data_IF_075092272646
#
_entry.id   IF_075092272646
#
_cell.length_a   1.000
_cell.length_b   1.000
_cell.length_c   1.000
_cell.angle_alpha   90.00
_cell.angle_beta   90.00
_cell.angle_gamma   90.00
#
_symmetry.space_group_name_H-M   'P 1'
#
loop_
_entity.id
_entity.type
_entity.pdbx_description
1 polymer ?
#
# COMPACT_ATOMS: atom_id res chain seq x y z
N UNK A 1 -5.49 12.12 11.38
CA UNK A 1 -5.00 10.87 10.50
C UNK A 1 -6.47 9.46 10.64
N UNK A 2 -6.84 9.46 9.44
CA UNK A 2 -8.20 8.25 8.95
C UNK A 2 -7.67 7.20 8.65
N UNK A 3 -7.93 5.79 8.60
CA UNK A 3 -7.40 4.88 8.17
C UNK A 3 -9.07 4.23 7.62
N UNK A 4 -8.92 3.62 5.62
CA UNK A 4 -10.36 3.51 5.18
C UNK A 4 -9.87 2.34 4.93
N UNK A 5 -10.30 1.14 5.34
CA UNK A 5 -10.66 -0.27 4.99
C UNK A 5 -11.84 -0.51 3.88
N UNK A 6 -11.25 -0.95 2.43
CA UNK A 6 -11.77 -1.59 1.38
C UNK A 6 -11.58 -3.23 1.52
N UNK A 7 -12.53 -3.69 1.42
CA UNK A 7 -12.28 -5.14 1.15
C UNK A 7 -12.52 -5.81 -0.31
N UNK A 8 -11.09 -5.65 -1.10
CA UNK A 8 -11.22 -6.08 -2.42
C UNK A 8 -11.43 -7.68 -2.15
N UNK A 9 -11.91 -8.49 -1.50
CA UNK A 9 -12.27 -9.58 -2.26
C UNK A 9 -13.13 -10.48 -1.56
N UNK A 10 -14.09 -11.30 -1.69
CA UNK A 10 -14.81 -11.80 -0.86
C UNK A 10 -14.79 -12.78 0.18
N UNK A 11 -15.03 -12.73 1.24
CA UNK A 11 -14.56 -13.57 2.37
C UNK A 11 -14.60 -14.77 2.01
N UNK A 12 -13.82 -15.53 2.89
CA UNK A 12 -13.77 -17.54 1.96
C UNK A 12 -15.58 -17.70 2.60
N UNK A 13 -16.02 -18.46 1.09
CA UNK A 13 -17.18 -19.13 1.29
C UNK A 13 -16.30 -20.37 2.41
N UNK A 14 -17.90 -20.23 3.35
CA UNK A 14 -18.23 -21.39 4.37
C UNK A 14 -16.97 -22.35 4.23
N UNK A 15 -15.80 -22.32 4.73
CA UNK A 15 -14.74 -23.05 5.32
C UNK A 15 -14.76 -23.31 6.45
N UNK A 16 -14.43 -24.41 7.15
CA UNK A 16 -14.48 -24.96 9.07
C UNK A 16 -13.63 -23.82 9.34
N UNK A 17 -14.14 -23.44 10.57
CA UNK A 17 -13.69 -22.19 11.24
C UNK A 17 -11.89 -22.66 11.72
N UNK A 18 -11.42 -23.58 11.54
CA UNK A 18 -10.22 -23.98 11.38
C UNK A 18 -8.98 -23.62 10.04
N UNK A 19 -9.68 -23.50 8.93
CA UNK A 19 -9.59 -23.15 7.52
C UNK A 19 -9.59 -21.72 7.03
N UNK A 20 -10.08 -20.88 7.53
CA UNK A 20 -10.61 -19.65 7.61
C UNK A 20 -9.05 -19.16 8.62
N UNK A 21 -8.56 -19.31 9.12
CA UNK A 21 -7.63 -18.56 10.11
C UNK A 21 -6.57 -18.81 8.79
N UNK A 22 -6.15 -19.26 7.89
CA UNK A 22 -5.12 -18.88 6.63
C UNK A 22 -5.34 -18.06 5.63
N UNK A 23 -6.61 -18.51 5.20
CA UNK A 23 -7.15 -17.32 4.10
C UNK A 23 -7.73 -15.90 4.44
N UNK A 24 -6.81 -15.42 4.22
CA UNK A 24 -7.00 -13.82 4.88
C UNK A 24 -7.49 -13.21 3.84
N UNK A 25 -8.75 -12.59 3.94
CA UNK A 25 -9.11 -11.98 3.06
C UNK A 25 -8.21 -10.59 2.42
N UNK A 26 -8.22 -10.48 1.31
CA UNK A 26 -7.31 -9.18 0.40
C UNK A 26 -7.90 -7.99 1.02
N UNK A 27 -7.25 -7.07 2.05
CA UNK A 27 -8.14 -5.97 2.02
C UNK A 27 -6.70 -4.69 1.87
N UNK A 28 -7.07 -3.79 1.42
CA UNK A 28 -6.71 -2.19 0.95
C UNK A 28 -6.86 -1.34 1.94
N UNK A 29 -5.73 -1.09 2.78
CA UNK A 29 -5.95 0.14 3.89
C UNK A 29 -4.92 1.25 3.21
N UNK A 30 -5.94 2.04 3.44
CA UNK A 30 -5.84 3.75 3.03
C UNK A 30 -5.57 4.30 4.37
N UNK A 31 -4.31 5.04 4.13
CA UNK A 31 -3.59 5.86 5.47
C UNK A 31 -3.75 7.31 4.88
N UNK A 32 -4.80 8.00 5.37
CA UNK A 32 -5.10 9.28 5.38
C UNK A 32 -4.52 10.16 6.37
N UNK A 33 -3.16 10.36 6.22
CA UNK A 33 -2.63 11.97 6.68
C UNK A 33 -3.11 13.30 6.46
N UNK A 34 -3.46 14.21 7.55
CA UNK A 34 -3.92 15.92 6.57
C UNK A 34 -2.70 16.28 5.48
N UNK A 35 -1.23 15.57 6.12
CA UNK A 35 -0.15 15.93 4.84
C UNK A 35 -0.59 15.59 3.47
N UNK A 36 -0.71 14.10 3.37
CA UNK A 36 -1.38 13.61 2.14
C UNK A 36 -2.34 14.22 1.29
N UNK A 37 -3.64 14.66 2.11
CA UNK A 37 -4.56 15.88 1.19
C UNK A 37 -3.94 16.86 0.84
N UNK A 38 -3.05 17.33 1.71
CA UNK A 38 -2.56 18.73 0.31
C UNK A 38 -1.94 18.33 -0.43
N UNK A 39 -1.18 17.26 -0.46
CA UNK A 39 -0.60 16.80 -1.28
C UNK A 39 -1.12 16.11 -2.29
N UNK A 40 -1.92 15.50 -2.08
CA UNK A 40 -3.17 15.35 -3.41
C UNK A 40 -3.78 16.36 -4.25
N UNK A 41 -3.86 17.32 -3.89
CA UNK A 41 -4.00 18.23 -4.32
C UNK A 41 -3.09 19.02 -5.33
N UNK A 42 -2.11 18.58 -4.99
CA UNK A 42 -0.82 19.28 -5.55
C UNK A 42 -0.46 17.90 -6.68
N UNK A 43 -0.71 18.59 -7.80
CA UNK A 43 -0.50 17.47 -9.17
C UNK A 43 1.37 17.30 -9.21
N UNK A 44 1.11 16.05 -8.29
CA UNK A 44 3.10 15.81 -8.27
C UNK A 44 3.28 14.81 -9.21
N UNK A 45 4.54 14.78 -10.32
CA UNK A 45 4.57 13.67 -11.47
C UNK A 45 4.58 12.18 -10.46
N UNK A 46 4.67 11.60 -11.26
CA UNK A 46 4.13 10.15 -10.93
C UNK A 46 5.85 10.11 -10.37
N UNK A 47 6.95 10.47 -11.20
CA UNK A 47 8.61 10.87 -10.49
C UNK A 47 8.90 11.17 -9.24
N UNK A 48 7.63 11.69 -8.25
CA UNK A 48 7.81 11.65 -6.89
C UNK A 48 7.56 10.88 -5.89
N UNK A 49 6.89 9.28 -6.56
CA UNK A 49 5.82 8.51 -5.72
C UNK A 49 7.25 7.94 -4.92
N UNK A 50 8.22 7.56 -5.29
CA UNK A 50 9.21 6.86 -4.65
C UNK A 50 10.07 7.88 -3.44
N UNK A 51 9.88 9.43 -3.65
CA UNK A 51 10.45 10.18 -2.61
C UNK A 51 10.09 9.87 -1.34
N UNK A 52 11.25 10.12 0.23
CA UNK A 52 10.19 9.85 1.09
C UNK A 52 9.84 11.01 1.54
N UNK A 53 8.43 11.00 2.08
CA UNK A 53 7.38 12.00 2.36
C UNK A 53 7.91 13.30 3.46
N UNK A 54 9.15 12.77 4.13
CA UNK A 54 9.68 13.43 5.21
C UNK A 54 10.28 14.97 4.41
N UNK A 55 9.31 15.75 4.80
CA UNK A 55 9.56 17.20 4.55
C UNK A 55 10.86 17.46 5.72
N UNK A 56 12.18 17.36 6.09
CA UNK A 56 12.71 18.53 6.89
C UNK A 56 14.33 18.16 6.20
N UNK A 57 14.62 16.91 5.90
CA UNK A 57 16.37 16.88 5.80
C UNK A 57 17.07 15.89 4.85
N UNK A 58 16.10 15.04 3.85
CA UNK A 58 16.41 14.71 2.54
C UNK A 58 17.20 15.71 1.41
N UNK A 59 16.73 16.59 1.91
CA UNK A 59 16.27 18.28 0.82
C UNK A 59 17.03 18.74 -0.51
N UNK A 60 18.09 17.58 -0.67
CA UNK A 60 18.72 18.21 -2.41
C UNK A 60 19.17 17.02 -3.06
N UNK A 61 19.91 16.25 -2.54
CA UNK A 61 20.04 14.76 -2.49
C UNK A 61 18.98 14.03 -3.12
N UNK A 62 18.04 13.87 -2.68
CA UNK A 62 16.47 13.41 -3.29
C UNK A 62 16.08 14.17 -4.73
N UNK A 63 15.86 15.21 -4.23
CA UNK A 63 15.73 16.34 -5.05
C UNK A 63 16.48 16.23 -6.46
N UNK A 64 17.46 16.11 -6.56
CA UNK A 64 18.35 15.98 -7.48
C UNK A 64 18.32 14.44 -8.63
N UNK A 65 18.56 13.62 -7.09
CA UNK A 65 18.11 12.12 -8.00
C UNK A 65 16.80 12.17 -8.66
N UNK A 66 15.73 12.83 -7.97
CA UNK A 66 14.35 12.31 -8.80
C UNK A 66 14.61 13.54 -10.06
N UNK A 67 14.97 14.96 -9.98
CA UNK A 67 15.03 15.50 -11.35
C UNK A 67 16.19 14.56 -12.15
N UNK A 68 16.94 13.80 -12.02
CA UNK A 68 17.64 13.27 -13.11
C UNK A 68 17.38 11.67 -13.29
N UNK A 69 16.52 11.61 -12.21
CA UNK A 69 15.51 10.44 -12.89
C UNK A 69 14.43 10.16 -13.59
N UNK A 70 13.94 11.84 -13.85
CA UNK A 70 12.86 12.35 -14.53
C UNK A 70 13.37 12.39 -16.07
N UNK A 71 14.07 12.75 -15.79
CA UNK A 71 15.22 13.46 -17.14
C UNK A 71 15.48 12.07 -18.03
N UNK A 72 16.22 11.01 -17.01
CA UNK A 72 16.03 9.81 -18.06
C UNK A 72 14.57 9.04 -18.67
N UNK A 73 13.49 9.61 -18.15
CA UNK A 73 12.77 9.62 -18.82
C UNK A 73 11.42 10.47 -19.96
N UNK A 74 12.69 11.19 -20.25
CA UNK A 74 12.44 12.45 -21.46
C UNK A 74 13.12 11.79 -22.49
N UNK A 75 13.79 11.00 -22.35
CA UNK A 75 15.05 10.84 -23.36
C UNK A 75 14.65 10.18 -24.79
N UNK A 76 14.74 10.59 -25.61
CA UNK A 76 13.97 10.07 -26.74
C UNK A 76 14.43 8.54 -27.25
N UNK A 77 15.01 8.08 -26.60
CA UNK A 77 15.60 6.67 -26.89
C UNK A 77 16.77 6.35 -25.77
N UNK A 78 17.32 4.64 -26.04
CA UNK A 78 18.68 4.68 -25.56
C UNK A 78 18.54 3.86 -24.03
N UNK A 79 20.23 3.77 -23.35
CA UNK A 79 20.19 2.84 -22.41
C UNK A 79 18.73 3.69 -21.39
N UNK A 80 19.20 5.18 -20.96
CA UNK A 80 18.33 6.20 -19.76
C UNK A 80 17.17 5.62 -20.00
N UNK A 81 16.79 5.55 -21.41
CA UNK A 81 15.20 5.00 -21.21
C UNK A 81 14.84 4.02 -20.86
N UNK A 82 15.60 2.74 -21.32
CA UNK A 82 15.43 1.26 -20.85
C UNK A 82 15.47 1.11 -19.26
N UNK A 83 16.39 2.10 -18.65
CA UNK A 83 16.94 2.13 -17.37
C UNK A 83 15.39 3.08 -16.28
N UNK A 84 14.97 3.67 -17.22
CA UNK A 84 13.51 4.29 -17.24
C UNK A 84 12.30 4.02 -16.85
N UNK A 85 12.18 3.11 -17.56
CA UNK A 85 11.17 2.00 -17.63
C UNK A 85 11.44 0.71 -17.28
N UNK A 86 13.13 0.20 -16.85
CA UNK A 86 12.55 -0.95 -16.45
C UNK A 86 12.55 -0.69 -14.91
N UNK A 87 13.14 0.46 -14.29
CA UNK A 87 13.26 0.97 -12.77
C UNK A 87 11.38 1.30 -12.54
N UNK A 88 10.76 1.58 -13.49
CA UNK A 88 9.04 1.66 -13.76
C UNK A 88 8.89 1.15 -13.11
N UNK A 89 9.22 -0.19 -14.11
CA UNK A 89 8.44 -1.83 -14.17
C UNK A 89 8.70 -2.39 -12.57
N UNK A 90 10.02 -1.93 -12.05
CA UNK A 90 10.26 -2.87 -10.44
C UNK A 90 9.43 -2.21 -9.71
N UNK A 91 9.24 -1.06 -10.04
CA UNK A 91 8.85 0.09 -8.61
C UNK A 91 7.22 -0.14 -8.23
N UNK A 92 6.51 -0.75 -9.41
CA UNK A 92 5.14 -1.19 -9.96
C UNK A 92 4.73 -2.32 -9.73
N UNK A 93 5.76 -3.15 -9.76
CA UNK A 93 5.64 -4.68 -8.76
C UNK A 93 5.33 -5.03 -7.50
N UNK A 94 6.11 -3.34 -6.74
CA UNK A 94 5.70 -3.33 -5.26
C UNK A 94 4.52 -3.61 -5.00
N UNK A 95 4.45 -4.35 -3.86
CA UNK A 95 3.23 -4.78 -2.96
C UNK A 95 2.17 -3.22 -2.76
N UNK A 96 0.71 -3.72 -3.17
CA UNK A 96 0.19 -2.52 -2.80
C UNK A 96 0.28 -2.09 -0.37
N UNK A 97 0.32 -3.34 -0.59
CA UNK A 97 0.41 -3.56 1.21
C UNK A 97 1.72 -2.28 1.47
N UNK A 98 2.56 -2.71 0.80
CA UNK A 98 3.74 -1.94 1.33
C UNK A 98 3.47 -0.44 1.10
N UNK A 99 3.54 -0.32 -0.28
CA UNK A 99 3.02 1.04 -0.63
C UNK A 99 2.47 2.21 0.31
N UNK A 100 0.85 1.30 0.93
CA UNK A 100 0.07 1.59 1.94
C UNK A 100 0.83 2.40 2.92
N UNK A 101 1.55 1.21 3.03
CA UNK A 101 2.46 1.74 4.54
C UNK A 101 3.64 2.36 4.86
N UNK A 102 3.91 2.87 3.31
CA UNK A 102 5.19 3.58 3.42
C UNK A 102 4.24 5.68 2.83
N UNK A 103 2.98 5.44 2.84
CA UNK A 103 2.14 6.51 2.63
C UNK A 103 2.55 7.80 3.70
N UNK A 104 2.52 7.50 4.98
CA UNK A 104 2.89 8.01 6.03
C UNK A 104 3.86 7.64 7.21
N UNK A 105 4.58 8.35 7.47
CA UNK A 105 5.52 8.65 8.79
C UNK A 105 4.78 8.93 10.10
N UNK A 106 5.54 8.05 10.77
CA UNK A 106 5.33 8.17 12.37
C UNK A 106 5.60 9.53 12.87
N UNK A 107 6.52 10.31 12.32
CA UNK A 107 7.48 11.27 13.09
C UNK A 107 6.03 12.69 12.14
N UNK A 108 5.46 12.46 11.30
CA UNK A 108 4.31 13.33 11.20
C UNK A 108 2.93 13.41 12.06
N UNK A 109 2.50 12.73 12.84
CA UNK A 109 1.83 12.51 14.07
C UNK A 109 2.51 12.91 15.38
N UNK A 110 2.22 14.28 15.46
CA UNK A 110 2.29 14.96 16.93
C UNK A 110 1.95 14.00 18.04
N UNK A 111 2.84 13.12 18.55
CA UNK A 111 2.16 12.73 20.19
C UNK A 111 1.42 13.04 21.04
N UNK A 112 0.97 14.37 21.02
CA UNK A 112 0.57 15.33 22.02
C UNK A 112 -0.69 15.35 21.77
N UNK A 113 -1.21 14.92 21.41
CA UNK A 113 -2.89 14.87 20.92
C UNK A 113 -3.57 13.54 21.09
N UNK A 114 -4.30 13.45 21.91
CA UNK A 114 -5.26 12.20 22.35
C UNK A 114 -5.44 11.70 20.95
N UNK A 115 -4.85 11.83 19.99
CA UNK A 115 -5.48 10.78 18.41
C UNK A 115 -6.28 10.23 18.38
N UNK A 116 -7.45 9.84 18.56
CA UNK A 116 -8.52 9.15 18.47
C UNK A 116 -9.01 8.43 16.63
N UNK A 117 -7.79 7.56 15.97
CA UNK A 117 -7.96 7.56 14.52
C UNK A 117 -9.26 6.56 14.09
N UNK A 118 -10.05 7.15 13.44
CA UNK A 118 -11.10 6.41 12.72
C UNK A 118 -10.82 5.30 11.19
N UNK A 119 -10.85 4.00 12.15
CA UNK A 119 -10.88 3.44 11.57
C UNK A 119 -12.32 2.76 10.47
N UNK A 120 -12.36 3.37 9.19
CA UNK A 120 -13.58 3.70 8.58
C UNK A 120 -13.55 2.16 7.64
N UNK A 121 -14.82 1.07 8.20
CA UNK A 121 -15.23 -0.17 7.39
C UNK A 121 -16.51 -0.15 6.58
N UNK A 122 -17.16 -1.03 5.57
CA UNK A 122 -18.01 -1.40 5.25
C UNK A 122 -18.77 -2.63 6.44
N UNK A 123 -19.96 -2.09 7.35
CA UNK A 123 -20.25 -3.25 7.97
C UNK A 123 -21.45 -5.00 7.73
N UNK A 124 -21.50 -4.56 5.93
CA UNK A 124 -22.00 -5.40 5.33
C UNK A 124 -20.95 -6.24 5.20
N UNK A 125 -20.07 -6.24 4.58
CA UNK A 125 -18.82 -7.37 4.43
C UNK A 125 -17.68 -7.81 5.64
N UNK A 126 -17.37 -6.95 6.87
CA UNK A 126 -17.28 -7.69 7.74
C UNK A 126 -18.35 -8.05 9.01
N UNK A 127 -17.73 -8.74 9.74
CA UNK A 127 -18.54 -9.29 10.36
C UNK A 127 -18.94 -8.41 11.59
N UNK A 128 -20.35 -8.40 11.89
CA UNK A 128 -20.66 -7.42 12.97
C UNK A 128 -19.94 -6.83 13.74
N UNK A 129 -18.83 -7.18 13.98
CA UNK A 129 -18.18 -6.40 15.45
C UNK A 129 -16.60 -6.17 14.66
N UNK A 130 -17.22 -5.13 15.89
CA UNK A 130 -15.71 -3.75 15.23
C UNK A 130 -14.61 -4.42 15.89
N UNK A 131 -14.07 -5.57 16.63
CA UNK A 131 -13.52 -6.42 17.08
C UNK A 131 -12.53 -7.01 16.27
N UNK A 132 -13.48 -7.76 15.16
CA UNK A 132 -13.15 -8.65 13.89
C UNK A 132 -12.35 -7.73 13.41
N UNK A 133 -12.71 -6.74 12.37
CA UNK A 133 -11.96 -5.62 11.91
C UNK A 133 -10.86 -5.12 12.87
N UNK A 134 -10.81 -4.99 14.17
CA UNK A 134 -9.52 -4.88 14.89
C UNK A 134 -8.30 -5.77 14.34
N UNK A 135 -8.77 -7.06 14.64
CA UNK A 135 -7.97 -8.40 14.69
C UNK A 135 -7.43 -8.76 13.68
N UNK A 136 -8.52 -8.32 12.64
CA UNK A 136 -8.20 -8.55 11.04
C UNK A 136 -6.71 -7.70 10.72
N UNK A 137 -6.92 -5.92 11.26
CA UNK A 137 -5.71 -5.11 10.64
C UNK A 137 -4.47 -5.24 11.67
N UNK A 138 -4.44 -5.98 12.62
CA UNK A 138 -3.66 -6.29 13.88
C UNK A 138 -2.68 -7.55 13.16
N UNK A 139 -3.79 -8.50 12.43
CA UNK A 139 -2.85 -9.33 11.98
C UNK A 139 -2.14 -9.14 10.80
N UNK A 140 -2.45 -8.51 9.99
CA UNK A 140 -2.27 -8.22 8.65
C UNK A 140 -0.97 -7.00 8.96
N UNK A 141 -0.63 -6.15 10.21
CA UNK A 141 0.69 -5.61 10.25
C UNK A 141 1.28 -6.08 11.14
N UNK A 142 1.10 -7.68 11.91
CA UNK A 142 1.86 -8.39 12.57
C UNK A 142 2.45 -9.60 11.35
N UNK A 143 1.74 -9.52 10.07
CA UNK A 143 2.64 -10.23 9.36
C UNK A 143 3.48 -9.28 8.70
N UNK A 144 2.92 -8.46 8.07
CA UNK A 144 3.97 -7.36 7.70
C UNK A 144 5.31 -6.91 8.13
N UNK A 145 5.23 -7.12 9.55
CA UNK A 145 6.40 -6.64 9.87
C UNK A 145 7.31 -7.39 10.09
N UNK A 146 7.20 -8.53 10.52
CA UNK A 146 7.96 -10.16 9.79
C UNK A 146 8.51 -10.16 8.18
N UNK A 147 7.95 -10.14 7.44
CA UNK A 147 7.87 -9.71 5.83
C UNK A 147 8.99 -8.90 5.41
N UNK A 148 8.96 -7.37 5.78
CA UNK A 148 9.68 -5.97 6.00
C UNK A 148 10.66 -6.45 6.42
N UNK A 149 11.03 -7.19 7.80
CA UNK A 149 12.15 -7.47 8.81
C UNK A 149 13.08 -8.41 7.98
N UNK A 150 12.38 -9.55 7.03
CA UNK A 150 12.92 -10.20 6.61
C UNK A 150 13.51 -9.25 5.26
N UNK A 151 13.26 -8.98 4.46
CA UNK A 151 13.31 -7.65 3.03
C UNK A 151 14.34 -7.00 3.66
N UNK A 152 14.30 -5.90 4.71
CA UNK A 152 15.53 -4.96 4.96
C UNK A 152 16.82 -6.21 5.07
N UNK A 153 16.74 -7.17 5.75
CA UNK A 153 18.38 -7.81 5.93
C UNK A 153 18.94 -8.67 4.91
N UNK A 154 17.71 -8.82 3.91
CA UNK A 154 18.35 -9.54 2.70
C UNK A 154 18.45 -8.61 2.11
N UNK A 155 17.95 -6.95 1.39
CA UNK A 155 18.58 -6.26 0.79
C UNK A 155 19.81 -5.79 1.36
N UNK A 156 19.93 -5.24 2.83
CA UNK A 156 21.35 -4.93 3.30
C UNK A 156 22.05 -5.55 3.06
N UNK A 157 21.98 -7.21 2.98
CA UNK A 157 23.35 -7.64 2.93
C UNK A 157 23.58 -7.79 1.47
N UNK A 158 22.85 -7.55 0.59
CA UNK A 158 23.05 -7.24 -1.47
C UNK A 158 23.63 -5.77 -1.20
N UNK A 159 24.17 -5.18 -0.36
CA UNK A 159 24.22 -3.80 -0.48
C UNK A 159 25.89 -4.23 -0.70
N UNK A 160 26.54 -4.75 0.28
CA UNK A 160 28.21 -5.30 0.20
C UNK A 160 28.39 -5.52 -1.61
N UNK A 161 28.06 -6.47 -2.30
CA UNK A 161 28.59 -7.09 -3.16
C UNK A 161 28.63 -6.33 -4.25
N UNK A 162 27.00 -5.33 -4.22
CA UNK A 162 26.95 -4.76 -5.20
C UNK A 162 27.72 -3.22 -5.58
N UNK A 163 28.32 -2.94 -4.24
CA UNK A 163 29.46 -1.64 -4.31
C UNK A 163 30.42 -1.90 -5.27
N UNK A 164 30.80 -2.51 -5.89
CA UNK A 164 32.56 -2.44 -6.64
C UNK A 164 31.99 -2.40 -7.78
N UNK A 165 30.70 -1.86 -8.37
CA UNK A 165 30.14 -1.81 -10.04
C UNK A 165 30.44 -0.43 -10.19
N UNK A 166 30.78 0.39 -9.18
CA UNK A 166 30.90 1.88 -9.49
C UNK A 166 32.26 1.70 -10.43
N UNK A 167 32.77 0.98 -10.76
CA UNK A 167 34.26 1.66 -11.82
C UNK A 167 34.01 1.34 -13.04
N UNK A 168 32.80 1.94 -13.74
CA UNK A 168 32.28 2.11 -14.71
C UNK A 168 31.55 3.62 -15.55
N UNK A 169 32.54 4.64 -15.75
CA UNK A 169 31.85 6.07 -15.43
C UNK A 169 30.91 6.63 -16.04
N UNK A 170 30.52 5.38 -16.86
CA UNK A 170 29.09 6.03 -17.86
C UNK A 170 27.64 5.87 -17.59
N UNK A 171 27.63 4.55 -16.11
CA UNK A 171 26.32 3.90 -16.46
C UNK A 171 26.76 3.78 -14.48
N UNK A 172 25.49 4.53 -13.81
CA UNK A 172 25.20 4.79 -12.69
C UNK A 172 25.12 2.77 -12.42
N UNK A 173 25.82 2.91 -10.92
CA UNK A 173 25.39 1.31 -10.15
C UNK A 173 23.81 1.35 -9.92
N UNK A 174 23.15 0.62 -10.88
CA UNK A 174 21.80 0.09 -10.74
C UNK A 174 21.63 -0.52 -9.83
N UNK A 175 22.44 -1.81 -9.67
CA UNK A 175 21.92 -2.80 -8.59
C UNK A 175 22.35 -2.58 -7.13
N UNK A 176 23.39 -1.55 -6.99
CA UNK A 176 23.84 -0.58 -5.52
C UNK A 176 22.55 -0.34 -5.23
N UNK A 177 21.60 1.10 -6.21
CA UNK A 177 20.92 1.61 -5.53
C UNK A 177 19.59 1.21 -5.45
N UNK A 178 19.13 0.42 -6.14
CA UNK A 178 18.19 -0.61 -6.23
C UNK A 178 18.25 -1.46 -5.08
N UNK A 179 19.22 -1.93 -4.70
CA UNK A 179 19.42 -2.78 -3.30
C UNK A 179 18.99 -1.73 -2.10
N UNK A 180 19.65 -0.70 -2.00
CA UNK A 180 19.85 0.43 -1.21
C UNK A 180 18.13 1.15 -0.64
N UNK A 181 17.78 1.62 -2.21
CA UNK A 181 16.34 1.54 -1.88
C UNK A 181 15.33 0.58 -1.61
N UNK A 182 15.34 -0.37 -1.98
CA UNK A 182 14.54 -1.85 -1.45
C UNK A 182 14.84 -1.59 -0.12
N UNK A 183 16.34 -1.51 0.45
CA UNK A 183 16.73 -1.78 1.78
C UNK A 183 15.71 -0.57 2.40
N UNK A 184 15.79 0.91 2.15
CA UNK A 184 15.00 1.61 3.08
C UNK A 184 13.66 1.83 2.90
N UNK A 185 13.01 1.11 1.79
CA UNK A 185 11.57 0.76 1.19
C UNK A 185 11.10 -0.45 2.62
N UNK A 186 12.10 -1.03 2.45
CA UNK A 186 11.57 -2.39 3.49
C UNK A 186 11.63 -1.68 5.20
N UNK A 187 13.11 -1.01 5.43
CA UNK A 187 12.88 -0.31 6.69
C UNK A 187 11.76 0.59 7.26
N UNK A 188 10.95 1.73 6.31
CA UNK A 188 9.95 2.63 5.93
C UNK A 188 8.66 2.01 6.61
N UNK A 189 8.56 0.90 5.22
CA UNK A 189 7.20 0.16 5.68
C UNK A 189 7.54 -0.35 6.74
N UNK A 190 8.41 -1.20 7.77
CA UNK A 190 8.46 -1.94 9.25
C UNK A 190 8.11 -1.17 10.40
N UNK A 191 9.04 0.31 9.80
CA UNK A 191 8.79 1.18 10.78
C UNK A 191 7.24 1.69 10.86
N UNK A 192 6.67 1.81 9.83
CA UNK A 192 5.22 2.02 9.61
C UNK A 192 4.21 1.25 10.42
N UNK A 193 4.86 0.05 10.06
CA UNK A 193 3.93 -0.78 10.72
C UNK A 193 3.89 -1.08 12.14
N UNK A 194 5.09 -0.95 12.64
CA UNK A 194 5.39 -1.00 13.92
C UNK A 194 5.05 0.19 14.33
N UNK A 195 4.45 1.14 14.01
CA UNK A 195 4.25 2.62 14.81
C UNK A 195 2.78 1.96 14.61
N UNK A 196 1.90 1.96 13.50
CA UNK A 196 0.33 0.96 13.75
C UNK A 196 0.48 -0.13 14.80
N UNK A 197 1.35 -0.99 14.96
CA UNK A 197 0.89 -1.42 16.36
C UNK A 197 0.99 -1.15 17.69
N UNK A 198 1.85 0.24 17.47
CA UNK A 198 1.33 0.91 18.95
C UNK A 198 0.13 1.33 19.18
N UNK A 199 0.07 2.05 18.19
CA UNK A 199 -1.59 2.57 18.00
C UNK A 199 -2.52 1.63 18.21
N UNK A 200 -2.39 0.20 18.19
CA UNK A 200 -3.45 -0.27 18.48
C UNK A 200 -3.50 -1.06 20.20
N UNK A 201 -2.08 -1.06 20.50
CA UNK A 201 -1.72 -1.42 21.43
C UNK A 201 -2.26 -0.20 22.97
N UNK A 202 -2.57 0.80 22.36
CA UNK A 202 -2.74 1.81 23.47
C UNK A 202 -4.20 2.24 22.80
N UNK A 203 -5.05 1.58 22.40
CA UNK A 203 -6.30 1.17 21.77
C UNK A 203 -6.89 2.84 21.41
N UNK A 204 -5.58 3.39 20.65
CA UNK A 204 -6.07 4.57 19.45
C UNK A 204 -6.71 4.81 18.49
N UNK A 205 -6.53 3.56 18.08
CA UNK A 205 -7.20 3.32 16.77
C UNK A 205 -8.70 2.92 17.12
N UNK A 206 -10.15 3.67 16.50
CA UNK A 206 -11.48 3.44 17.04
C UNK A 206 -12.36 2.96 15.45
N UNK A 207 -12.91 1.79 15.32
CA UNK A 207 -13.57 1.39 14.18
C UNK A 207 -15.22 2.38 14.31
N UNK A 208 -15.25 2.72 12.91
CA UNK A 208 -16.32 3.38 13.15
C UNK A 208 -16.92 2.74 11.40
N UNK A 209 -18.44 2.09 11.57
CA UNK A 209 -19.03 1.80 10.49
C UNK A 209 -19.41 2.81 9.46
N UNK A 210 -18.68 2.87 8.30
CA UNK A 210 -19.42 4.02 7.58
C UNK A 210 -20.96 3.34 6.31
N UNK A 211 -21.95 3.98 6.36
CA UNK A 211 -23.01 3.69 5.47
C UNK A 211 -23.00 3.99 4.06
N UNK A 212 -22.29 5.04 3.67
CA UNK A 212 -22.08 5.54 2.44
C UNK A 212 -20.53 4.38 1.75
N UNK A 213 -20.25 3.86 2.41
CA UNK A 213 -19.06 3.23 1.83
C UNK A 213 -19.81 1.70 1.92
N UNK A 214 -20.97 1.08 2.92
CA UNK A 214 -21.10 0.14 2.61
C UNK A 214 -22.31 0.19 1.47
N UNK A 215 -22.94 1.40 1.17
CA UNK A 215 -24.23 1.21 -0.16
C UNK A 215 -23.27 0.62 -1.33
N UNK A 216 -22.03 0.89 -1.95
CA UNK A 216 -21.29 0.76 -2.80
C UNK A 216 -21.53 -0.78 -2.66
N UNK A 217 -20.55 -1.33 -1.72
CA UNK A 217 -20.46 -2.77 -1.44
C UNK A 217 -21.55 -3.68 -1.49
N UNK A 218 -22.95 -3.31 -0.72
CA UNK A 218 -24.09 -3.76 -1.15
C UNK A 218 -25.11 -4.02 -2.43
N UNK A 219 -24.29 -3.02 -3.41
CA UNK A 219 -24.80 -3.01 -5.02
C UNK A 219 -23.83 -4.08 -5.18
N UNK A 220 -22.61 -4.01 -5.20
CA UNK A 220 -21.52 -5.08 -5.55
C UNK A 220 -21.94 -6.46 -5.17
N UNK A 221 -22.15 -6.86 -3.73
CA UNK A 221 -22.27 -7.75 -3.41
C UNK A 221 -23.70 -8.80 -3.95
N UNK A 222 -24.77 -7.64 -4.16
CA UNK A 222 -25.85 -8.02 -4.55
C UNK A 222 -25.78 -8.73 -6.45
N UNK A 223 -25.40 -7.82 -6.93
CA UNK A 223 -24.68 -8.24 -8.48
C UNK A 223 -24.12 -9.54 -8.52
N UNK A 224 -23.01 -9.59 -7.86
CA UNK A 224 -22.05 -10.86 -7.55
C UNK A 224 -22.93 -12.32 -7.07
N UNK A 225 -24.07 -11.84 -6.27
CA UNK A 225 -24.71 -12.95 -5.84
C UNK A 225 -25.87 -13.48 -6.74
N UNK A 226 -26.23 -12.51 -7.83
CA UNK A 226 -27.38 -12.83 -9.02
C UNK A 226 -26.12 -13.72 -10.32
N UNK A 227 -24.81 -12.79 -10.11
CA UNK A 227 -24.27 -14.24 -11.05
C UNK A 227 -23.26 -15.25 -10.75
N UNK A 228 -23.19 -15.69 -9.13
CA UNK A 228 -23.24 -16.55 -9.01
C UNK A 228 -23.58 -17.60 -8.12
N UNK A 229 -24.59 -18.33 -8.62
CA UNK A 229 -25.45 -19.41 -7.95
C UNK A 229 -24.41 -20.50 -8.07
N UNK A 230 -23.11 -21.09 -8.67
CA UNK A 230 -22.66 -22.12 -8.61
C UNK A 230 -21.01 -22.19 -8.29
N UNK A 231 -20.19 -21.10 -7.82
CA UNK A 231 -18.67 -21.60 -7.70
C UNK A 231 -18.36 -20.53 -5.83
N UNK A 232 -17.94 -22.06 -5.62
CA UNK A 232 -17.04 -21.53 -4.22
C UNK A 232 -15.59 -20.58 -4.68
N UNK A 233 -15.51 -19.96 -5.53
CA UNK A 233 -14.01 -18.68 -5.76
C UNK A 233 -13.84 -17.78 -4.69
N UNK A 234 -12.79 -17.04 -4.25
CA UNK A 234 -12.23 -16.23 -3.88
C UNK A 234 -12.67 -14.89 -5.08
N UNK A 235 -13.52 -14.21 -5.26
CA UNK A 235 -13.58 -13.06 -6.11
C UNK A 235 -13.09 -11.86 -5.71
N UNK A 236 -12.59 -10.96 -6.50
CA UNK A 236 -12.42 -9.59 -6.69
C UNK A 236 -14.17 -8.97 -6.59
N UNK A 237 -14.51 -8.25 -5.35
CA UNK A 237 -15.52 -7.52 -5.37
C UNK A 237 -15.41 -6.49 -5.79
N UNK A 238 -14.41 -5.11 -5.83
CA UNK A 238 -14.27 -4.12 -6.28
C UNK A 238 -13.68 -3.87 -7.60
N UNK A 239 -14.33 -3.18 -8.54
CA UNK A 239 -13.86 -2.91 -10.23
C UNK A 239 -13.36 -1.84 -10.25
N UNK A 240 -13.09 -1.74 -11.63
CA UNK A 240 -12.59 -0.29 -12.01
C UNK A 240 -13.54 1.00 -12.51
N UNK A 241 -15.03 0.15 -12.23
CA UNK A 241 -15.93 0.98 -12.48
C UNK A 241 -16.43 1.78 -10.54
N UNK A 242 -16.18 1.68 -10.07
CA UNK A 242 -16.21 1.83 -8.57
C UNK A 242 -15.30 2.72 -8.00
N UNK A 243 -14.40 2.84 -8.46
CA UNK A 243 -12.95 3.96 -8.20
C UNK A 243 -13.72 4.98 -8.03
N UNK A 244 -14.42 5.17 -9.10
CA UNK A 244 -15.10 7.12 -9.44
C UNK A 244 -15.12 7.84 -8.02
N UNK A 245 -16.79 6.57 -7.92
CA UNK A 245 -17.31 6.62 -6.27
C UNK A 245 -16.44 6.86 -5.25
N UNK A 246 -15.82 5.79 -5.22
CA UNK A 246 -14.51 5.75 -3.92
C UNK A 246 -13.83 6.97 -3.56
N UNK A 247 -13.29 7.37 -5.33
CA UNK A 247 -12.34 8.87 -4.91
C UNK A 247 -13.35 9.97 -4.13
N UNK A 248 -14.36 9.79 -4.78
CA UNK A 248 -15.54 10.98 -4.48
C UNK A 248 -15.72 11.02 -3.47
N UNK A 249 -15.90 9.55 -2.41
CA UNK A 249 -16.20 9.54 -1.36
C UNK A 249 -15.51 9.89 -0.06
N UNK A 250 -14.40 8.82 -0.56
CA UNK A 250 -13.53 8.69 0.42
C UNK A 250 -12.08 9.34 0.18
N UNK A 251 -12.26 10.28 -0.82
CA UNK A 251 -10.62 10.90 -1.50
C UNK A 251 -9.82 10.19 -1.41
N UNK A 252 -9.22 8.61 -1.70
CA UNK A 252 -8.69 7.59 -2.11
C UNK A 252 -7.88 7.99 -3.29
N UNK A 253 -6.83 7.65 -3.27
CA UNK A 253 -5.97 7.75 -4.74
C UNK A 253 -6.49 6.68 -5.88
N UNK A 254 -6.85 7.21 -6.62
CA UNK A 254 -7.64 6.18 -7.89
C UNK A 254 -5.80 5.14 -8.47
N UNK A 255 -4.77 5.43 -8.48
CA UNK A 255 -3.73 5.40 -8.98
C UNK A 255 -3.35 3.71 -8.07
N UNK A 256 -3.59 3.87 -6.21
CA UNK A 256 -2.91 2.95 -5.78
C UNK A 256 -3.93 2.17 -5.67
N UNK A 257 -5.54 2.73 -6.05
CA UNK A 257 -6.42 1.60 -5.84
C UNK A 257 -6.82 0.66 -7.08
N UNK A 258 -6.88 1.25 -8.25
CA UNK A 258 -6.45 0.59 -9.27
C UNK A 258 -5.26 -0.32 -9.19
N UNK A 259 -4.08 -0.06 -8.75
CA UNK A 259 -2.99 -1.19 -9.05
C UNK A 259 -3.62 -2.16 -7.85
N UNK A 260 -3.78 -2.08 -6.73
CA UNK A 260 -4.37 -3.36 -5.52
C UNK A 260 -5.28 -3.89 -6.04
N UNK A 261 -6.52 -3.53 -7.05
CA UNK A 261 -7.43 -4.29 -7.67
C UNK A 261 -6.50 -5.40 -8.63
N UNK A 262 -5.81 -4.52 -9.63
CA UNK A 262 -5.04 -5.46 -10.50
C UNK A 262 -4.18 -6.84 -9.95
N UNK A 263 -3.43 -6.27 -8.76
CA UNK A 263 -2.18 -7.26 -8.58
C UNK A 263 -2.90 -8.32 -7.24
N UNK A 264 -4.51 -7.89 -6.86
CA UNK A 264 -5.31 -8.74 -6.26
C UNK A 264 -5.99 -10.07 -7.25
N UNK A 265 -6.74 -9.38 -8.31
CA UNK A 265 -6.81 -9.93 -9.69
C UNK A 265 -5.73 -10.92 -10.39
N UNK A 266 -4.37 -10.35 -10.26
CA UNK A 266 -3.28 -11.13 -10.89
C UNK A 266 -3.03 -12.36 -9.68
N UNK A 267 -2.80 -11.93 -8.72
CA UNK A 267 -2.98 -12.94 -7.47
C UNK A 267 -3.99 -14.21 -7.57
N UNK A 268 -5.25 -13.70 -7.89
CA UNK A 268 -6.75 -15.11 -7.92
C UNK A 268 -6.25 -15.73 -9.19
N UNK A 269 -5.97 -15.31 -10.44
CA UNK A 269 -6.04 -15.92 -11.29
C UNK A 269 -4.58 -16.58 -11.62
N UNK A 270 -3.67 -16.70 -10.50
CA UNK A 270 -2.70 -17.13 -10.91
C UNK A 270 -2.71 -19.03 -9.78
N UNK A 271 -3.38 -18.93 -9.26
CA UNK A 271 -4.37 -20.53 -7.97
C UNK A 271 -5.34 -21.03 -9.38
#
# INVERSE_FOLDING_TARGET
MRIITLPLTTGPARISAAAAANQTRFTYFDFQSPINALQSASVMPATSRWLPNSAQISSLAAIKAASVWSEFGKAEGGWKLKAYETGQALIDKTDFEELALRSFNPSDINCQDTVKIPLIYPPSVFPPSASAVLAELQAHIASRIELHKKGLYLWSAAIPPTLPLKLIPIIPNFPFFYSAWRAWSHYQAKTSAEYLQSLLKHNAIVPEASSELDEIYLVRRQRLTIATAESDIQRVILTHDDIPSLVLFCSVDSASLKRAIEQVADRLGRN
#
